data_IF_081875826190
#
_entry.id   IF_081875826190
#
_cell.length_a   1.000
_cell.length_b   1.000
_cell.length_c   1.000
_cell.angle_alpha   90.00
_cell.angle_beta   90.00
_cell.angle_gamma   90.00
#
_symmetry.space_group_name_H-M   'P 1'
#
loop_
_entity.id
_entity.type
_entity.pdbx_description
1 polymer ?
#
# COMPACT_ATOMS: atom_id res chain seq x y z
N UNK A 1 -20.34 -26.91 -2.08
CA UNK A 1 -19.45 -27.28 -1.43
C UNK A 1 -18.51 -25.95 -1.18
N UNK A 2 -17.91 -25.50 -0.05
CA UNK A 2 -17.02 -24.12 -0.37
C UNK A 2 -15.71 -25.12 0.00
N UNK A 3 -14.75 -24.76 -0.99
CA UNK A 3 -13.26 -25.60 -1.09
C UNK A 3 -12.11 -24.39 0.08
N UNK A 4 -11.11 -24.95 0.66
CA UNK A 4 -10.63 -24.45 1.45
C UNK A 4 -9.63 -23.31 0.54
N UNK A 5 -9.00 -22.42 1.22
CA UNK A 5 -8.04 -20.95 0.33
C UNK A 5 -7.15 -21.96 -0.25
N UNK A 6 -6.42 -22.87 0.22
CA UNK A 6 -5.03 -23.18 -0.66
C UNK A 6 -5.45 -25.10 -0.28
N UNK A 7 -6.08 -25.41 -1.33
CA UNK A 7 -6.58 -26.90 -1.13
C UNK A 7 -5.82 -27.90 -0.62
N UNK A 8 -4.32 -27.68 -1.71
CA UNK A 8 -3.13 -28.22 -2.08
C UNK A 8 -2.00 -28.01 -0.50
N UNK A 9 -1.83 -27.00 0.28
CA UNK A 9 -1.77 -26.80 1.06
C UNK A 9 -2.10 -27.87 2.53
N UNK A 10 -3.87 -27.34 2.49
CA UNK A 10 -4.56 -28.14 3.76
C UNK A 10 -4.50 -29.52 3.36
N UNK A 11 -4.30 -29.90 1.99
CA UNK A 11 -4.78 -31.55 1.79
C UNK A 11 -2.95 -32.06 2.41
N UNK A 12 -2.02 -31.32 2.06
CA UNK A 12 -0.38 -31.70 3.24
C UNK A 12 -0.90 -32.08 5.02
N UNK A 13 -1.48 -31.04 5.10
CA UNK A 13 -1.66 -31.19 6.28
C UNK A 13 -2.68 -31.90 7.28
N UNK A 14 -3.74 -32.39 6.60
CA UNK A 14 -4.39 -33.18 6.39
C UNK A 14 -4.42 -34.62 6.71
N UNK A 15 -3.48 -34.57 5.82
CA UNK A 15 -2.62 -36.09 5.45
C UNK A 15 -1.72 -36.29 6.31
N UNK A 16 -1.01 -35.11 7.13
CA UNK A 16 -0.10 -35.37 7.83
C UNK A 16 -0.05 -35.58 9.57
N UNK A 17 -1.86 -35.05 9.45
CA UNK A 17 -2.39 -34.54 11.27
C UNK A 17 -3.19 -35.48 11.51
N UNK A 18 -3.86 -35.60 10.51
CA UNK A 18 -5.12 -36.56 10.66
C UNK A 18 -5.19 -38.30 10.11
N UNK A 19 -6.12 -38.77 10.64
CA UNK A 19 -6.13 -40.40 10.48
C UNK A 19 -7.68 -40.41 8.79
N UNK A 20 -8.00 -39.11 7.90
CA UNK A 20 -9.08 -38.68 7.45
C UNK A 20 -8.81 -39.57 5.88
N UNK A 21 -9.77 -40.47 5.85
CA UNK A 21 -9.65 -41.72 4.30
C UNK A 21 -9.18 -40.57 3.06
N UNK A 22 -8.40 -40.91 2.35
CA UNK A 22 -8.07 -40.05 1.25
C UNK A 22 -9.24 -38.95 0.37
N UNK A 23 -10.49 -39.99 -0.09
CA UNK A 23 -11.60 -39.59 -0.52
C UNK A 23 -12.26 -38.80 0.11
N UNK A 24 -12.21 -38.71 1.78
CA UNK A 24 -12.74 -37.45 2.49
C UNK A 24 -11.90 -36.09 2.24
N UNK A 25 -11.13 -36.52 2.44
CA UNK A 25 -9.54 -34.95 2.03
C UNK A 25 -9.75 -34.14 0.56
N UNK A 26 -9.99 -35.76 -0.37
CA UNK A 26 -10.50 -35.44 -1.54
C UNK A 26 -11.55 -34.12 -1.85
N UNK A 27 -12.68 -35.10 -1.51
CA UNK A 27 -14.08 -34.14 -1.50
C UNK A 27 -14.11 -32.45 -0.85
N UNK A 28 -13.00 -32.79 0.46
CA UNK A 28 -13.02 -31.50 1.26
C UNK A 28 -12.10 -30.20 0.19
N UNK A 29 -10.97 -30.63 0.03
CA UNK A 29 -9.93 -29.80 -0.76
C UNK A 29 -10.80 -29.41 -2.10
N UNK A 30 -11.33 -30.37 -2.70
CA UNK A 30 -12.06 -30.60 -4.07
C UNK A 30 -11.00 -30.85 -5.34
N UNK A 31 -9.82 -31.99 -4.51
CA UNK A 31 -8.99 -32.72 -5.30
C UNK A 31 -9.76 -33.83 -5.66
N UNK A 32 -8.40 -34.96 -6.61
CA UNK A 32 -9.33 -35.92 -6.80
C UNK A 32 -8.21 -36.83 -5.84
N UNK A 33 -8.94 -37.94 -5.07
CA UNK A 33 -8.45 -39.21 -4.46
C UNK A 33 -6.42 -39.10 -5.22
N UNK A 34 -6.04 -39.62 -6.24
CA UNK A 34 -5.34 -39.43 -6.50
C UNK A 34 -4.07 -38.73 -6.31
N UNK A 35 -4.68 -37.47 -6.35
CA UNK A 35 -4.01 -35.66 -5.63
C UNK A 35 -3.28 -36.47 -4.67
N UNK A 36 -4.25 -36.48 -3.93
CA UNK A 36 -4.28 -36.72 -2.38
C UNK A 36 -3.26 -37.56 -2.13
N UNK A 37 -3.33 -38.67 -2.59
CA UNK A 37 -2.11 -39.89 -2.87
C UNK A 37 -0.73 -39.39 -2.99
N UNK A 38 -1.03 -38.93 -4.54
CA UNK A 38 0.71 -38.53 -4.48
C UNK A 38 0.92 -37.44 -3.92
N UNK A 39 0.13 -36.79 -3.20
CA UNK A 39 0.82 -35.77 -2.04
C UNK A 39 1.10 -36.78 -0.74
N UNK A 40 0.37 -37.59 -0.40
CA UNK A 40 0.81 -38.84 0.73
C UNK A 40 2.12 -39.55 0.51
N UNK A 41 2.36 -39.57 -0.86
CA UNK A 41 3.76 -40.11 -1.33
C UNK A 41 4.89 -39.40 -1.56
N UNK A 42 4.67 -37.95 -1.07
CA UNK A 42 5.62 -36.93 -1.36
C UNK A 42 6.20 -36.60 -3.23
N UNK A 43 4.98 -37.19 -3.74
CA UNK A 43 5.42 -36.52 -5.62
C UNK A 43 5.07 -35.33 -5.58
N UNK A 44 3.89 -35.11 -5.55
CA UNK A 44 3.09 -33.52 -5.81
C UNK A 44 3.77 -32.37 -5.37
N UNK A 45 4.18 -32.12 -3.67
CA UNK A 45 3.97 -31.71 -3.27
C UNK A 45 5.31 -31.27 -1.96
N UNK A 46 6.23 -31.80 -3.02
CA UNK A 46 7.46 -31.45 -2.23
C UNK A 46 7.96 -30.04 -1.76
N UNK A 47 8.18 -30.02 -0.95
CA UNK A 47 8.57 -29.06 0.15
C UNK A 47 7.22 -27.63 0.25
N UNK A 48 5.84 -28.03 -0.12
CA UNK A 48 5.06 -27.44 0.53
C UNK A 48 4.87 -27.25 1.81
N UNK A 49 4.81 -26.12 2.62
CA UNK A 49 4.11 -26.17 3.77
C UNK A 49 2.69 -26.32 3.96
N UNK A 50 2.55 -27.36 4.52
CA UNK A 50 1.31 -27.64 5.25
C UNK A 50 0.30 -26.35 6.90
N UNK A 51 -0.84 -26.38 5.36
CA UNK A 51 -1.46 -25.59 6.08
C UNK A 51 -2.75 -25.67 7.44
N UNK A 52 -2.62 -25.28 8.65
CA UNK A 52 -3.58 -25.93 9.32
C UNK A 52 -4.94 -25.39 8.87
N UNK A 53 -5.90 -26.41 8.58
CA UNK A 53 -7.41 -25.23 8.76
C UNK A 53 -7.93 -25.27 9.80
N UNK A 54 -7.41 -25.67 11.10
CA UNK A 54 -8.30 -25.72 12.32
C UNK A 54 -7.68 -24.15 12.59
N UNK A 55 -6.08 -23.64 12.79
CA UNK A 55 -5.81 -22.68 12.44
C UNK A 55 -6.46 -21.58 11.55
N UNK A 56 -6.71 -22.01 10.73
CA UNK A 56 -7.46 -21.22 9.61
C UNK A 56 -8.76 -20.81 9.64
N UNK A 57 -9.24 -21.53 10.82
CA UNK A 57 -11.00 -21.58 11.16
C UNK A 57 -11.50 -22.26 9.97
N UNK A 58 -11.40 -22.71 9.12
CA UNK A 58 -12.05 -23.70 7.81
C UNK A 58 -12.43 -25.09 8.59
N UNK A 59 -12.04 -25.82 9.65
CA UNK A 59 -12.77 -27.07 9.86
C UNK A 59 -12.24 -26.54 11.88
N UNK A 60 -13.10 -27.74 12.34
CA UNK A 60 -13.75 -27.83 14.03
C UNK A 60 -12.93 -28.66 14.13
N UNK A 61 -12.03 -29.11 15.02
CA UNK A 61 -11.54 -30.08 15.75
C UNK A 61 -12.54 -31.60 16.25
N UNK A 62 -13.72 -30.82 16.16
CA UNK A 62 -14.48 -31.78 16.57
C UNK A 62 -15.35 -32.56 15.26
N UNK A 63 -15.16 -31.30 14.10
CA UNK A 63 -15.83 -32.38 12.74
C UNK A 63 -14.72 -33.43 12.79
N UNK A 64 -13.32 -32.82 12.46
CA UNK A 64 -12.76 -33.74 12.53
C UNK A 64 -12.40 -35.43 12.96
N UNK A 65 -12.56 -35.20 13.95
CA UNK A 65 -12.95 -36.69 15.27
C UNK A 65 -14.00 -37.27 14.80
N UNK A 66 -14.81 -36.75 14.37
CA UNK A 66 -16.24 -37.13 14.00
C UNK A 66 -15.99 -38.35 12.47
N UNK A 67 -15.62 -37.46 11.55
CA UNK A 67 -15.24 -37.94 10.37
C UNK A 67 -13.86 -38.88 10.44
N UNK A 68 -12.92 -38.92 11.56
CA UNK A 68 -11.99 -40.00 11.44
C UNK A 68 -12.55 -41.16 12.17
N UNK A 69 -13.77 -41.18 12.68
CA UNK A 69 -14.46 -42.56 13.25
C UNK A 69 -15.11 -43.12 11.91
N UNK A 70 -15.40 -42.52 11.00
CA UNK A 70 -16.25 -42.93 9.78
C UNK A 70 -16.02 -42.46 8.62
N UNK A 71 -15.46 -43.29 7.49
CA UNK A 71 -14.75 -43.25 6.35
C UNK A 71 -15.56 -42.69 5.64
N UNK A 72 -16.83 -43.29 5.65
CA UNK A 72 -17.81 -42.39 4.63
C UNK A 72 -18.70 -41.25 4.79
N UNK A 73 -18.15 -40.78 6.02
CA UNK A 73 -18.71 -39.69 5.97
C UNK A 73 -17.98 -37.68 5.80
N UNK A 74 -18.71 -37.38 5.33
CA UNK A 74 -17.74 -36.19 4.53
C UNK A 74 -17.85 -35.11 5.55
N UNK A 75 -16.77 -33.96 5.10
CA UNK A 75 -16.14 -32.79 5.93
C UNK A 75 -17.02 -31.48 5.45
N UNK A 76 -17.60 -30.76 6.56
CA UNK A 76 -18.05 -29.29 6.28
C UNK A 76 -17.55 -28.68 7.05
N UNK A 77 -17.31 -27.69 5.96
CA UNK A 77 -16.38 -26.26 6.37
C UNK A 77 -17.27 -25.48 7.42
N UNK A 78 -16.11 -24.90 8.07
CA UNK A 78 -16.96 -24.41 9.51
C UNK A 78 -17.25 -22.81 9.09
N UNK A 79 -18.75 -23.14 9.46
CA UNK A 79 -19.46 -21.35 9.31
C UNK A 79 -18.57 -20.40 9.55
N UNK A 80 -17.95 -20.38 10.33
CA UNK A 80 -17.19 -18.87 10.86
C UNK A 80 -15.97 -18.57 9.99
N UNK A 81 -15.72 -18.55 8.81
CA UNK A 81 -14.43 -18.49 7.67
C UNK A 81 -13.73 -17.02 7.94
N UNK A 82 -12.93 -17.04 9.32
CA UNK A 82 -12.54 -15.54 9.83
C UNK A 82 -11.79 -15.25 8.44
N UNK A 83 -11.92 -14.14 7.81
CA UNK A 83 -10.74 -13.49 7.01
C UNK A 83 -9.23 -13.32 7.64
N UNK A 84 -8.59 -14.10 7.03
CA UNK A 84 -6.94 -13.61 7.64
C UNK A 84 -6.38 -12.35 7.22
N UNK A 85 -6.79 -11.43 8.29
CA UNK A 85 -6.27 -9.68 7.71
C UNK A 85 -4.74 -9.84 7.61
N UNK A 86 -4.75 -9.00 6.44
CA UNK A 86 -3.65 -9.10 5.47
C UNK A 86 -2.71 -8.21 6.01
N UNK A 87 -1.70 -8.57 6.55
CA UNK A 87 -0.60 -7.39 6.89
C UNK A 87 -0.50 -6.47 5.93
N UNK A 88 -0.77 -5.09 6.32
CA UNK A 88 -0.13 -4.15 5.68
C UNK A 88 1.42 -3.95 5.21
N UNK A 89 1.71 -4.47 3.58
CA UNK A 89 3.03 -4.32 3.48
C UNK A 89 3.31 -3.19 3.54
N UNK A 90 5.13 -2.86 3.10
CA UNK A 90 5.42 -1.47 2.97
C UNK A 90 4.38 -0.80 1.79
N UNK A 91 4.14 0.69 1.99
CA UNK A 91 3.09 1.48 0.66
C UNK A 91 4.48 1.34 -0.31
N UNK A 92 4.25 1.15 -1.54
CA UNK A 92 5.02 1.00 -2.75
C UNK A 92 5.33 2.88 -3.09
N UNK A 93 6.34 2.79 -3.00
CA UNK A 93 6.94 4.31 -3.93
C UNK A 93 6.72 4.76 -5.69
N UNK A 94 6.11 5.11 -6.19
CA UNK A 94 6.08 5.04 -7.73
C UNK A 94 7.77 6.04 -8.25
N UNK A 95 7.61 5.10 -9.27
CA UNK A 95 9.28 5.56 -10.23
C UNK A 95 9.62 6.71 -9.95
N UNK A 96 8.73 8.16 -10.20
CA UNK A 96 8.76 9.63 -10.66
C UNK A 96 8.98 9.97 -8.90
N UNK A 97 8.62 9.47 -7.44
CA UNK A 97 8.65 9.85 -6.31
C UNK A 97 9.55 9.37 -5.95
N UNK A 98 10.54 8.42 -6.53
CA UNK A 98 12.11 7.92 -5.70
C UNK A 98 13.02 8.91 -5.29
N UNK A 99 12.99 9.74 -6.88
CA UNK A 99 14.47 10.91 -6.20
C UNK A 99 13.88 11.90 -5.16
N UNK A 100 12.48 11.67 -4.92
CA UNK A 100 12.39 13.02 -3.20
C UNK A 100 12.77 11.98 -2.35
N UNK A 101 13.01 10.69 -2.36
CA UNK A 101 13.16 9.84 -1.03
C UNK A 101 14.35 10.47 -0.26
N UNK A 102 15.91 10.45 -0.80
CA UNK A 102 16.66 10.94 -0.73
C UNK A 102 16.66 12.35 0.15
N UNK A 103 15.86 13.52 -0.29
CA UNK A 103 15.44 14.37 -0.31
C UNK A 103 14.94 14.30 1.42
N UNK A 104 13.79 14.04 1.27
CA UNK A 104 12.93 13.71 2.76
C UNK A 104 13.86 13.00 3.38
N UNK A 105 14.60 11.92 3.64
CA UNK A 105 15.24 11.56 4.57
C UNK A 105 16.45 12.85 5.14
N UNK A 106 16.83 13.61 4.69
CA UNK A 106 17.88 14.43 4.95
C UNK A 106 17.22 15.77 5.72
N UNK A 107 15.67 15.45 5.18
CA UNK A 107 14.98 16.42 6.12
C UNK A 107 15.11 16.41 6.95
N UNK A 108 14.45 14.78 7.61
CA UNK A 108 14.17 14.35 8.30
C UNK A 108 14.70 13.83 9.50
N UNK A 109 16.00 13.77 9.10
CA UNK A 109 17.45 13.56 9.87
C UNK A 109 17.91 14.77 10.45
N UNK A 110 17.82 15.97 9.45
CA UNK A 110 18.12 17.56 10.29
C UNK A 110 17.41 18.11 11.30
N UNK A 111 15.76 17.74 10.99
CA UNK A 111 14.39 18.53 11.87
C UNK A 111 14.17 17.69 13.24
N UNK A 112 14.45 15.90 13.00
CA UNK A 112 13.97 15.53 14.08
C UNK A 112 15.36 14.09 14.12
N UNK A 113 16.75 14.93 14.62
CA UNK A 113 17.36 13.72 15.25
C UNK A 113 16.98 12.96 15.92
N UNK A 114 16.03 13.05 16.96
CA UNK A 114 15.25 11.84 17.88
C UNK A 114 14.67 10.83 17.42
N UNK A 115 14.46 10.73 15.43
CA UNK A 115 13.74 9.97 15.29
C UNK A 115 15.06 8.54 14.92
N UNK A 116 14.53 7.54 15.02
CA UNK A 116 14.99 5.68 15.10
C UNK A 116 15.06 5.86 13.67
N UNK A 117 16.20 5.21 13.08
CA UNK A 117 16.22 4.79 11.64
C UNK A 117 14.79 3.64 11.31
N UNK A 118 14.19 2.64 11.77
CA UNK A 118 13.46 2.30 11.96
C UNK A 118 12.16 2.57 11.69
N UNK A 119 11.89 3.63 12.53
CA UNK A 119 10.76 4.95 12.37
C UNK A 119 10.82 5.56 10.56
N UNK A 120 11.53 6.08 10.37
CA UNK A 120 11.90 6.81 8.98
C UNK A 120 12.03 5.59 7.85
N UNK A 121 12.61 4.53 8.21
CA UNK A 121 12.30 3.23 7.03
C UNK A 121 10.74 3.19 6.86
N UNK A 122 10.08 3.07 7.81
CA UNK A 122 8.49 2.33 7.93
C UNK A 122 7.51 3.80 7.42
N UNK A 123 7.96 5.22 7.44
CA UNK A 123 7.16 6.36 7.46
C UNK A 123 7.70 7.00 5.76
N UNK A 124 8.78 6.68 5.33
CA UNK A 124 9.16 6.92 3.71
C UNK A 124 9.14 5.75 3.14
N UNK A 125 8.92 4.54 3.58
CA UNK A 125 9.10 3.14 2.99
C UNK A 125 10.91 2.61 2.19
N UNK A 126 11.41 3.18 3.26
CA UNK A 126 12.86 2.96 2.66
C UNK A 126 13.39 2.14 3.30
N UNK A 127 15.30 1.91 2.87
CA UNK A 127 15.77 0.99 3.41
C UNK A 127 16.70 1.42 4.46
N UNK A 128 17.14 0.91 5.88
CA UNK A 128 18.04 1.07 6.62
C UNK A 128 19.69 1.78 5.85
N UNK A 129 20.31 0.91 5.28
CA UNK A 129 21.39 1.11 4.38
C UNK A 129 21.00 2.55 3.84
N UNK A 130 19.90 2.69 2.80
CA UNK A 130 20.01 4.11 2.19
C UNK A 130 20.05 5.03 3.00
N UNK A 131 19.57 4.77 4.48
CA UNK A 131 19.22 6.20 5.58
C UNK A 131 20.63 6.11 5.97
N UNK A 132 21.36 5.51 6.33
CA UNK A 132 22.86 5.61 6.58
C UNK A 132 23.71 6.15 5.60
N UNK A 133 23.60 5.73 4.59
CA UNK A 133 23.80 6.70 3.05
C UNK A 133 24.04 7.81 3.27
N UNK A 134 23.16 8.48 3.80
CA UNK A 134 22.68 9.71 3.51
C UNK A 134 22.68 10.30 4.64
N UNK A 135 22.61 9.65 6.22
CA UNK A 135 23.38 10.57 7.30
C UNK A 135 24.77 10.61 7.18
N UNK A 136 25.92 9.44 6.67
CA UNK A 136 27.39 9.77 6.25
C UNK A 136 27.52 10.53 4.78
N UNK A 137 26.81 10.88 4.36
CA UNK A 137 26.98 11.53 3.25
C UNK A 137 28.05 10.38 2.12
N UNK A 138 27.54 9.46 1.94
CA UNK A 138 28.06 8.21 0.83
C UNK A 138 26.97 8.00 -0.25
N UNK A 139 25.46 8.95 -0.06
CA UNK A 139 24.83 8.56 -1.54
C UNK A 139 25.71 8.94 -2.72
N UNK A 140 25.10 8.06 -3.35
CA UNK A 140 26.20 8.59 -4.68
C UNK A 140 25.67 10.00 -5.61
N UNK A 141 24.54 10.32 -5.08
CA UNK A 141 23.64 11.75 -5.46
C UNK A 141 23.58 12.85 -4.65
N UNK A 142 24.62 12.77 -3.83
CA UNK A 142 24.70 13.19 -2.31
C UNK A 142 24.94 15.25 -2.72
N UNK A 143 25.72 15.55 -4.01
CA UNK A 143 25.64 16.46 -4.30
C UNK A 143 24.25 17.55 -4.94
N UNK A 144 23.12 16.63 -4.92
CA UNK A 144 22.42 17.72 -5.56
C UNK A 144 20.81 17.57 -4.63
N UNK A 145 21.30 16.56 -3.16
CA UNK A 145 20.29 16.56 -2.27
C UNK A 145 19.92 17.76 -1.50
N UNK A 146 18.45 18.04 -1.65
CA UNK A 146 18.12 19.23 -0.73
C UNK A 146 16.78 18.59 0.25
N UNK A 147 17.05 19.53 1.13
CA UNK A 147 16.23 18.66 2.14
C UNK A 147 15.01 19.40 2.25
N UNK A 148 13.97 18.36 1.94
CA UNK A 148 12.76 18.52 1.78
C UNK A 148 12.09 18.19 2.42
N UNK A 149 10.41 18.50 2.96
CA UNK A 149 9.18 17.85 3.74
C UNK A 149 8.52 16.89 3.04
N UNK A 150 8.51 15.72 3.48
CA UNK A 150 8.23 14.31 3.39
C UNK A 150 6.49 14.71 2.93
N UNK A 151 6.16 15.24 3.53
CA UNK A 151 4.44 15.35 3.73
C UNK A 151 4.26 16.60 2.12
N UNK A 152 5.07 17.54 1.82
CA UNK A 152 5.38 18.53 0.75
C UNK A 152 5.71 17.56 -0.52
N UNK A 153 6.00 16.57 -0.63
CA UNK A 153 6.40 15.63 -1.41
C UNK A 153 5.10 14.57 -1.69
N UNK A 154 4.55 14.28 -1.22
CA UNK A 154 3.56 13.50 -1.32
C UNK A 154 3.58 12.20 -0.24
N UNK A 155 5.42 12.32 -0.13
CA UNK A 155 5.52 10.61 0.59
C UNK A 155 4.92 10.02 2.16
N UNK A 156 4.64 10.89 2.80
CA UNK A 156 4.04 10.70 3.87
C UNK A 156 2.71 11.74 4.89
N UNK A 157 1.62 11.01 5.01
CA UNK A 157 0.78 12.24 5.61
C UNK A 157 1.24 12.82 6.37
N UNK A 158 0.41 14.06 6.59
CA UNK A 158 0.75 14.80 7.83
C UNK A 158 0.45 13.77 9.47
N UNK A 159 -0.46 13.31 9.13
CA UNK A 159 -1.14 12.61 10.78
C UNK A 159 0.20 11.28 10.87
N UNK A 160 0.49 10.94 9.78
CA UNK A 160 2.18 9.72 9.94
C UNK A 160 2.95 10.30 10.49
N UNK A 161 3.65 11.87 10.24
CA UNK A 161 4.67 12.53 10.25
C UNK A 161 4.71 12.58 11.91
N UNK A 162 3.26 13.23 12.35
CA UNK A 162 2.99 13.59 13.86
C UNK A 162 2.98 12.29 14.39
N UNK A 163 2.63 11.01 14.35
CA UNK A 163 2.20 9.91 14.85
C UNK A 163 4.00 9.85 15.12
N UNK A 164 4.47 9.80 14.44
CA UNK A 164 5.88 9.12 14.30
C UNK A 164 6.74 10.00 15.48
N UNK A 165 7.01 11.22 15.18
CA UNK A 165 7.56 12.14 16.04
C UNK A 165 7.09 11.86 17.15
N UNK A 166 5.80 11.81 17.72
CA UNK A 166 5.22 11.89 19.01
C UNK A 166 5.75 10.87 19.38
N UNK A 167 5.80 9.14 18.88
CA UNK A 167 6.52 8.42 19.52
C UNK A 167 7.93 8.68 19.74
N UNK A 168 8.70 9.06 18.36
CA UNK A 168 10.13 9.43 18.98
C UNK A 168 10.42 10.23 20.07
N UNK A 169 9.88 10.83 20.36
CA UNK A 169 9.23 12.13 21.62
C UNK A 169 9.16 11.63 22.80
N UNK A 170 8.44 10.75 22.48
CA UNK A 170 7.83 9.87 24.08
C UNK A 170 9.31 8.92 24.65
N UNK A 171 10.09 8.44 23.11
CA UNK A 171 11.25 7.65 23.28
C UNK A 171 12.11 8.44 24.26
N UNK A 172 12.24 9.43 23.90
CA UNK A 172 13.69 10.61 23.71
C UNK A 172 13.83 10.99 25.32
N UNK A 173 12.45 10.82 25.80
CA UNK A 173 12.40 11.82 27.17
C UNK A 173 12.44 13.15 27.29
N UNK A 174 11.91 13.53 25.42
CA UNK A 174 12.54 15.19 25.42
C UNK A 174 11.85 15.62 24.49
N UNK A 175 11.01 16.70 25.17
CA UNK A 175 10.05 17.83 24.54
C UNK A 175 10.59 18.73 23.32
N UNK A 176 10.53 18.64 22.19
CA UNK A 176 11.60 19.81 21.79
C UNK A 176 10.49 20.25 21.04
N UNK A 177 9.93 21.80 21.71
CA UNK A 177 9.69 22.54 20.86
C UNK A 177 9.53 22.91 19.20
N UNK A 178 9.14 23.09 18.30
CA UNK A 178 10.02 23.19 17.16
C UNK A 178 10.72 24.95 17.13
N UNK A 179 11.61 24.61 16.86
CA UNK A 179 12.77 25.99 16.66
C UNK A 179 11.95 27.17 15.60
N UNK A 180 11.05 27.73 15.72
CA UNK A 180 11.26 29.20 15.22
C UNK A 180 11.90 30.25 14.92
N UNK A 181 12.69 30.26 13.60
CA UNK A 181 13.97 31.16 13.33
C UNK A 181 13.77 32.45 14.26
N UNK A 182 14.86 33.21 13.82
CA UNK A 182 15.43 34.15 14.68
C UNK A 182 14.67 34.78 15.29
N UNK A 183 14.59 35.79 16.25
CA UNK A 183 13.91 37.12 16.50
C UNK A 183 15.05 38.44 16.29
N UNK A 184 13.91 38.92 15.49
CA UNK A 184 14.71 40.71 15.80
C UNK A 184 14.53 41.10 16.59
N UNK A 185 14.79 41.89 17.53
CA UNK A 185 14.65 43.04 18.71
C UNK A 185 14.29 44.78 18.37
N UNK A 186 13.28 44.67 19.15
CA UNK A 186 12.20 45.65 19.48
C UNK A 186 11.64 46.78 19.01
N UNK A 187 10.94 47.65 19.71
CA UNK A 187 10.23 47.73 20.93
C UNK A 187 8.82 47.61 20.87
N UNK A 188 8.00 47.33 21.72
CA UNK A 188 6.66 47.78 21.74
C UNK A 188 6.32 48.87 22.41
N UNK A 189 4.18 49.56 21.91
CA UNK A 189 3.93 49.66 22.96
C UNK A 189 2.44 49.52 23.23
N UNK A 190 2.01 49.15 24.65
CA UNK A 190 0.83 49.26 25.42
C UNK A 190 -0.51 49.17 25.18
N UNK A 191 -1.43 49.05 25.76
CA UNK A 191 -2.61 48.85 25.02
C UNK A 191 -3.60 49.89 26.16
N UNK A 192 -4.42 50.14 25.64
CA UNK A 192 -5.85 49.79 26.43
C UNK A 192 -6.84 49.96 25.53
N UNK A 193 -7.90 49.05 26.35
CA UNK A 193 -9.52 48.97 26.39
C UNK A 193 -10.13 49.44 25.65
N UNK A 194 -11.01 49.32 24.90
CA UNK A 194 -12.63 49.42 24.55
C UNK A 194 -13.52 50.83 25.49
N UNK A 195 -14.56 51.31 25.26
CA UNK A 195 -16.00 51.20 25.13
C UNK A 195 -16.53 51.75 23.58
N UNK A 196 -17.66 51.25 23.10
CA UNK A 196 -18.70 51.07 22.59
C UNK A 196 -19.88 52.13 22.49
N UNK A 197 -20.02 52.63 21.17
CA UNK A 197 -21.76 52.50 21.33
C UNK A 197 -22.29 52.31 19.56
N UNK A 198 -23.12 51.41 19.68
CA UNK A 198 -24.18 51.48 18.42
C UNK A 198 -24.63 52.68 17.41
N UNK A 199 -25.60 52.15 16.76
CA UNK A 199 -26.17 51.55 14.95
C UNK A 199 -26.55 52.54 14.20
N UNK A 200 -26.13 52.31 13.04
CA UNK A 200 -27.36 51.64 11.84
C UNK A 200 -27.22 53.02 11.27
N UNK A 201 -28.38 53.65 9.70
CA UNK A 201 -28.46 52.38 8.83
C UNK A 201 -28.35 52.67 7.40
N UNK A 202 -28.77 51.12 7.02
CA UNK A 202 -29.12 51.12 5.35
C UNK A 202 -29.58 52.05 4.52
N UNK A 203 -29.45 52.35 3.17
CA UNK A 203 -30.61 52.23 2.79
C UNK A 203 -30.15 51.59 1.19
N UNK A 204 -31.06 50.41 1.05
CA UNK A 204 -31.98 49.86 0.00
C UNK A 204 -31.87 50.54 -1.24
N UNK A 205 -31.60 49.96 -2.36
CA UNK A 205 -32.51 50.07 -3.82
C UNK A 205 -31.63 50.40 -4.75
N UNK A 206 -31.73 49.86 -6.07
CA UNK A 206 -31.88 49.89 -7.32
C UNK A 206 -31.79 51.17 -8.30
N UNK A 207 -30.99 50.57 -9.62
CA UNK A 207 -31.41 50.98 -10.55
C UNK A 207 -30.47 50.54 -11.98
N UNK A 208 -30.74 49.12 -12.70
CA UNK A 208 -30.08 48.98 -14.05
C UNK A 208 -28.97 48.74 -14.36
N UNK A 209 -28.55 48.09 -15.01
CA UNK A 209 -28.33 47.67 -16.57
C UNK A 209 -27.31 46.23 -16.77
N UNK A 210 -28.31 45.45 -17.65
CA UNK A 210 -28.39 44.40 -18.16
C UNK A 210 -27.33 44.46 -19.32
N UNK A 211 -26.38 43.82 -19.44
CA UNK A 211 -25.79 43.53 -20.73
C UNK A 211 -24.44 42.49 -20.20
N UNK A 212 -24.20 41.26 -21.15
CA UNK A 212 -24.95 39.99 -21.69
C UNK A 212 -23.72 38.85 -21.94
N UNK A 213 -23.96 37.58 -22.08
CA UNK A 213 -23.41 36.99 -22.36
C UNK A 213 -23.17 36.34 -23.88
N UNK A 214 -22.35 35.74 -24.44
CA UNK A 214 -22.59 34.67 -25.74
C UNK A 214 -22.26 33.53 -25.36
N UNK A 215 -23.13 32.54 -25.70
CA UNK A 215 -22.94 30.97 -25.41
C UNK A 215 -22.21 30.59 -26.60
N UNK A 216 -22.57 29.31 -27.17
CA UNK A 216 -21.28 28.28 -27.44
C UNK A 216 -21.42 28.01 -28.99
N UNK A 217 -20.46 27.61 -29.39
CA UNK A 217 -20.42 26.98 -30.91
C UNK A 217 -19.84 25.54 -30.78
N UNK A 218 -21.07 24.86 -31.35
CA UNK A 218 -20.73 24.05 -32.28
C UNK A 218 -20.17 23.37 -33.41
N UNK A 219 -19.24 22.49 -33.43
CA UNK A 219 -18.82 22.32 -34.53
C UNK A 219 -18.66 20.79 -34.95
N UNK A 220 -19.36 20.54 -35.93
CA UNK A 220 -19.83 18.42 -36.13
C UNK A 220 -18.94 18.35 -37.58
N UNK A 221 -18.10 17.41 -37.12
CA UNK A 221 -18.04 16.71 -38.25
C UNK A 221 -17.31 16.75 -39.59
N UNK A 222 -16.09 16.28 -39.89
CA UNK A 222 -15.43 15.72 -41.16
C UNK A 222 -14.88 13.98 -40.63
N UNK A 223 -14.98 12.95 -41.07
CA UNK A 223 -14.57 11.66 -41.59
C UNK A 223 -13.95 11.60 -42.79
N UNK A 224 -12.79 12.10 -42.61
CA UNK A 224 -12.26 11.18 -43.92
C UNK A 224 -11.07 10.17 -43.81
N UNK A 225 -11.45 8.99 -44.53
CA UNK A 225 -10.78 8.04 -44.97
C UNK A 225 -10.39 8.17 -45.47
N UNK A 226 -8.56 7.99 -45.44
CA UNK A 226 -7.98 7.97 -46.25
C UNK A 226 -6.69 6.32 -45.95
N UNK A 227 -7.61 5.53 -47.45
CA UNK A 227 -6.66 4.29 -47.53
C UNK A 227 -6.15 4.57 -48.38
N UNK A 228 -4.49 4.62 -48.06
CA UNK A 228 -3.79 4.22 -49.15
C UNK A 228 -2.79 3.14 -48.87
N UNK A 229 -3.02 2.44 -49.45
CA UNK A 229 -2.17 0.76 -49.73
C UNK A 229 -0.92 1.13 -50.09
N UNK A 230 -0.09 0.96 -49.61
CA UNK A 230 1.25 0.29 -49.87
C UNK A 230 1.89 -1.03 -49.57
N UNK A 231 2.03 -1.83 -49.99
CA UNK A 231 2.99 -3.11 -49.29
C UNK A 231 4.07 -2.95 -49.03
N UNK A 232 5.02 -2.99 -47.98
CA UNK A 232 6.22 -3.54 -47.54
C UNK A 232 6.76 -4.95 -48.18
N UNK A 233 7.69 -4.59 -49.64
CA UNK A 233 8.09 -5.48 -49.88
C UNK A 233 9.00 -6.46 -49.05
N UNK A 234 8.89 -7.77 -49.25
CA UNK A 234 9.91 -8.56 -48.35
C UNK A 234 11.01 -8.72 -49.53
N UNK A 235 12.03 -8.80 -49.46
CA UNK A 235 13.29 -8.70 -50.00
C UNK A 235 13.51 -10.17 -50.24
N UNK A 236 13.18 -11.33 -50.99
CA UNK A 236 13.84 -12.28 -51.47
C UNK A 236 15.10 -12.96 -51.56
N UNK A 237 15.78 -14.37 -50.76
CA UNK A 237 16.76 -14.70 -50.96
C UNK A 237 17.57 -14.97 -52.34
N UNK A 238 18.51 -13.86 -52.91
CA UNK A 238 19.79 -14.13 -53.88
C UNK A 238 20.18 -15.19 -53.81
N UNK A 239 19.42 -15.78 -54.81
CA UNK A 239 20.34 -17.24 -55.12
C UNK A 239 20.97 -17.43 -56.37
N UNK A 240 22.46 -17.29 -57.11
CA UNK A 240 23.10 -17.28 -58.04
C UNK A 240 24.46 -18.22 -57.86
N UNK A 241 24.98 -19.44 -57.57
CA UNK A 241 25.34 -20.04 -58.81
C UNK A 241 26.25 -19.61 -59.40
N UNK A 242 27.57 -20.23 -58.88
CA UNK A 242 28.83 -21.03 -59.69
C UNK A 242 29.21 -22.14 -58.35
#
# INVERSE_FOLDING_TARGET
MTHPLMPKATAVWLVENTALSFEQIADFCGLHSLEVQAIADDEVAIGMQGLDPITAGELTMEEIERCQADPGTRLNPAENRTPVAKKKGARYTPVSKRQDRPDAIAWLIKNYPEMSDAQISKLIGTTKPTINSIRERSHWNIANIKAQNPVALGLCSAENLEKSVAISRARAGTTHAPNRGPKEDGPAPSIPTTPAPKPEPVPTAETVFVEQLPAPQEETLAIEQNTDSDPIAMPAPEEVKE
#
